data_IF_952279792871
#
_entry.id   IF_952279792871
#
_cell.length_a   1.000
_cell.length_b   1.000
_cell.length_c   1.000
_cell.angle_alpha   90.00
_cell.angle_beta   90.00
_cell.angle_gamma   90.00
#
_symmetry.space_group_name_H-M   'P 1'
#
loop_
_entity.id
_entity.type
_entity.pdbx_description
1 polymer ?
#
# COMPACT_ATOMS: atom_id res chain seq x y z
N UNK A 1 -3.95 -5.78 -31.09
CA UNK A 1 -4.91 -4.85 -30.25
C UNK A 1 -4.60 -4.03 -29.39
N UNK A 2 -5.21 -5.17 -28.19
CA UNK A 2 -5.17 -4.39 -26.75
C UNK A 2 -3.97 -3.02 -26.37
N UNK A 3 -2.48 -4.24 -26.93
CA UNK A 3 -1.00 -3.13 -26.99
C UNK A 3 -1.44 -1.53 -27.36
N UNK A 4 -2.16 -1.45 -28.55
CA UNK A 4 -2.36 -0.06 -29.26
C UNK A 4 -3.21 0.65 -28.73
N UNK A 5 -4.59 0.14 -28.23
CA UNK A 5 -5.41 1.18 -27.11
C UNK A 5 -5.00 1.32 -25.61
N UNK A 6 -4.31 0.69 -25.28
CA UNK A 6 -3.41 1.00 -23.85
C UNK A 6 -2.18 2.19 -23.89
N UNK A 7 -1.86 2.55 -25.18
CA UNK A 7 -1.12 3.43 -25.87
C UNK A 7 -1.22 4.46 -25.63
N UNK A 8 -2.70 4.11 -26.47
CA UNK A 8 -3.74 5.31 -26.71
C UNK A 8 -4.27 6.02 -25.50
N UNK A 9 -4.75 5.01 -24.92
CA UNK A 9 -5.56 5.57 -23.17
C UNK A 9 -4.16 6.25 -22.39
N UNK A 10 -2.80 5.38 -22.44
CA UNK A 10 -1.68 6.61 -21.36
C UNK A 10 -1.30 7.40 -21.89
N UNK A 11 -1.71 8.39 -23.17
CA UNK A 11 -1.57 9.96 -23.79
C UNK A 11 -2.74 10.82 -23.60
N UNK A 12 -4.01 9.70 -23.06
CA UNK A 12 -5.33 11.17 -22.75
C UNK A 12 -5.22 10.81 -21.08
N UNK A 13 -4.67 9.43 -20.57
CA UNK A 13 -4.51 9.37 -19.17
C UNK A 13 -3.70 9.02 -18.51
N UNK A 14 -2.32 9.71 -18.78
CA UNK A 14 -1.00 8.93 -18.22
C UNK A 14 -1.10 8.67 -16.59
N UNK A 15 -0.29 7.88 -16.38
CA UNK A 15 -0.24 7.21 -14.62
C UNK A 15 0.78 8.76 -14.63
N UNK A 16 -0.15 9.18 -12.57
CA UNK A 16 0.50 9.54 -12.21
C UNK A 16 1.05 9.13 -11.01
N UNK A 17 2.24 9.72 -10.43
CA UNK A 17 2.93 9.18 -9.24
C UNK A 17 2.12 9.11 -7.83
N UNK A 18 1.79 8.57 -6.88
CA UNK A 18 0.59 8.05 -6.10
C UNK A 18 1.20 9.31 -5.22
N UNK A 19 2.48 9.61 -4.75
CA UNK A 19 2.77 10.49 -3.62
C UNK A 19 2.29 11.93 -4.12
N UNK A 20 3.75 12.13 -5.36
CA UNK A 20 3.62 13.72 -5.89
C UNK A 20 2.80 14.63 -7.14
N UNK A 21 1.71 13.19 -7.90
CA UNK A 21 0.81 13.35 -8.35
C UNK A 21 1.73 13.76 -9.98
N UNK A 22 2.60 13.86 -9.94
CA UNK A 22 3.37 14.41 -11.22
C UNK A 22 3.20 12.93 -11.99
N UNK A 23 3.03 13.60 -13.56
CA UNK A 23 3.13 12.72 -14.70
C UNK A 23 4.25 11.49 -14.64
N UNK A 24 4.49 10.33 -14.72
CA UNK A 24 5.11 9.55 -14.71
C UNK A 24 6.29 9.66 -16.28
N UNK A 25 7.62 9.96 -16.43
CA UNK A 25 8.22 9.65 -17.38
C UNK A 25 7.89 8.21 -17.65
N UNK A 26 8.06 7.55 -17.21
CA UNK A 26 8.12 5.65 -17.17
C UNK A 26 6.75 5.38 -17.29
N UNK A 27 5.91 5.17 -18.23
CA UNK A 27 4.37 4.57 -17.49
C UNK A 27 4.44 2.98 -17.24
N UNK A 28 5.91 2.54 -17.46
CA UNK A 28 5.32 1.39 -16.82
C UNK A 28 6.23 1.03 -15.38
N UNK A 29 7.06 2.51 -14.88
CA UNK A 29 6.82 2.82 -13.50
C UNK A 29 5.55 3.07 -12.54
N UNK A 30 5.21 2.86 -10.86
CA UNK A 30 3.85 3.24 -10.21
C UNK A 30 4.37 4.36 -8.98
N UNK A 31 5.63 4.73 -9.55
CA UNK A 31 5.86 5.48 -8.81
C UNK A 31 7.36 6.51 -9.38
N UNK A 32 7.59 8.03 -9.01
CA UNK A 32 9.21 8.57 -9.42
C UNK A 32 9.65 8.12 -8.66
N UNK A 33 10.82 8.52 -9.19
CA UNK A 33 11.92 7.69 -8.42
C UNK A 33 12.60 8.83 -7.19
N UNK A 34 12.00 9.53 -7.48
CA UNK A 34 12.30 11.35 -6.06
C UNK A 34 11.55 10.08 -4.90
N UNK A 35 10.55 10.28 -5.10
CA UNK A 35 9.32 9.98 -4.20
C UNK A 35 9.31 8.28 -3.58
N UNK A 36 9.82 7.26 -4.41
CA UNK A 36 10.39 5.91 -4.05
C UNK A 36 11.61 5.94 -3.13
N UNK A 37 12.61 6.95 -2.98
CA UNK A 37 13.32 7.30 -2.01
C UNK A 37 13.04 7.38 -0.51
N UNK A 38 11.83 8.49 -0.83
CA UNK A 38 11.02 9.33 0.42
C UNK A 38 10.34 8.24 1.23
N UNK A 39 10.18 6.85 0.33
CA UNK A 39 9.01 6.16 0.88
C UNK A 39 9.72 5.07 2.32
N UNK A 40 9.11 4.77 3.27
CA UNK A 40 10.09 4.33 4.52
C UNK A 40 8.91 3.11 4.78
N UNK A 41 9.62 1.76 3.87
CA UNK A 41 9.41 0.48 4.18
C UNK A 41 9.38 -0.11 5.57
N UNK A 42 8.21 -0.58 6.35
CA UNK A 42 8.63 -1.54 7.88
C UNK A 42 9.55 -2.57 7.51
N UNK A 43 10.78 -2.66 7.86
CA UNK A 43 11.22 -3.98 8.07
C UNK A 43 11.54 -4.25 9.35
N UNK A 44 12.76 -4.58 10.12
CA UNK A 44 12.84 -4.82 11.23
C UNK A 44 13.46 -3.67 12.16
N UNK A 45 13.23 -3.87 13.61
CA UNK A 45 12.29 -4.41 14.24
C UNK A 45 10.74 -3.87 14.25
N UNK A 46 9.69 -4.89 13.81
CA UNK A 46 8.71 -4.74 14.16
C UNK A 46 7.64 -5.21 15.19
N UNK A 47 6.59 -4.80 15.73
CA UNK A 47 5.71 -5.25 16.44
C UNK A 47 5.22 -6.81 15.77
N UNK A 48 5.42 -7.67 16.44
CA UNK A 48 4.67 -9.10 16.15
C UNK A 48 3.40 -9.08 15.69
N UNK A 49 2.38 -8.87 16.64
CA UNK A 49 1.30 -8.08 16.35
C UNK A 49 0.70 -7.49 15.30
N UNK A 50 1.28 -6.01 15.25
CA UNK A 50 0.40 -5.61 14.25
C UNK A 50 1.19 -5.09 13.09
N UNK A 51 2.89 -5.66 13.17
CA UNK A 51 3.45 -4.96 11.91
C UNK A 51 3.49 -3.67 12.23
N UNK A 52 3.50 -2.76 13.48
CA UNK A 52 3.81 -1.51 13.26
C UNK A 52 5.92 -1.42 13.37
N UNK A 53 6.18 -0.31 13.29
CA UNK A 53 7.50 -0.08 13.57
C UNK A 53 7.95 0.06 14.89
N UNK A 54 8.82 -0.48 15.84
CA UNK A 54 9.15 -0.78 17.38
C UNK A 54 10.44 -0.51 17.02
N UNK A 55 11.32 0.24 18.38
CA UNK A 55 12.27 0.57 18.67
C UNK A 55 13.20 -0.74 19.18
N UNK A 56 12.64 -1.41 20.00
CA UNK A 56 13.27 -2.43 20.84
C UNK A 56 11.79 -3.01 21.42
N UNK A 57 12.09 -4.92 21.31
CA UNK A 57 11.23 -5.90 22.01
C UNK A 57 10.39 -6.47 20.53
N UNK A 58 9.53 -7.58 21.35
CA UNK A 58 8.42 -7.69 20.11
C UNK A 58 7.14 -7.37 20.15
N UNK A 59 6.70 -6.37 20.91
CA UNK A 59 5.42 -5.89 20.72
C UNK A 59 5.06 -4.27 21.27
N UNK A 60 4.65 -3.35 20.03
CA UNK A 60 4.55 -2.18 20.39
C UNK A 60 3.62 -2.15 22.32
N UNK A 61 3.23 -0.89 22.40
CA UNK A 61 2.70 -0.46 23.44
C UNK A 61 1.20 -0.92 23.21
N UNK A 62 0.60 -0.16 22.22
CA UNK A 62 -0.53 -0.79 21.93
C UNK A 62 -0.76 -1.93 22.36
N UNK A 63 0.00 -3.43 21.57
CA UNK A 63 -0.60 -4.80 21.42
C UNK A 63 -0.28 -4.94 22.75
N UNK A 64 0.65 -4.82 23.58
CA UNK A 64 0.56 -5.48 25.03
C UNK A 64 -0.18 -4.46 26.34
N UNK A 65 -1.00 -3.56 25.54
CA UNK A 65 -2.04 -2.86 26.15
C UNK A 65 -3.61 -3.33 26.35
N UNK A 66 -3.51 -3.95 25.02
CA UNK A 66 -5.12 -4.18 24.41
C UNK A 66 -5.15 -5.70 23.52
N UNK A 67 -5.93 -6.27 23.51
CA UNK A 67 -5.46 -8.00 23.05
C UNK A 67 -6.46 -7.79 21.71
N UNK A 68 -5.92 -8.19 20.40
CA UNK A 68 -6.31 -7.88 19.78
C UNK A 68 -6.93 -9.61 19.26
N UNK A 69 -7.93 -9.62 17.97
CA UNK A 69 -9.05 -11.01 17.88
C UNK A 69 -7.74 -11.67 16.74
N UNK A 70 -7.17 -10.70 15.84
CA UNK A 70 -6.69 -11.32 14.62
C UNK A 70 -5.24 -11.58 15.05
N UNK A 71 -4.60 -12.70 14.62
CA UNK A 71 -3.36 -13.29 14.94
C UNK A 71 -2.21 -12.58 14.91
N UNK A 72 -1.86 -12.00 13.32
CA UNK A 72 -0.68 -11.17 12.86
C UNK A 72 -1.40 -10.08 11.77
N UNK A 73 -0.10 -8.86 11.78
CA UNK A 73 -0.47 -8.22 10.49
C UNK A 73 0.87 -7.60 10.26
N UNK A 74 0.81 -7.17 9.17
CA UNK A 74 1.72 -6.72 8.59
C UNK A 74 1.40 -5.22 7.81
N UNK A 75 2.23 -4.05 8.70
CA UNK A 75 2.29 -2.97 7.87
C UNK A 75 3.68 -3.06 6.42
N UNK A 76 3.56 -1.95 5.15
CA UNK A 76 4.12 -2.19 4.60
C UNK A 76 4.53 -0.84 4.57
N UNK A 77 4.34 0.11 4.95
CA UNK A 77 4.98 1.49 4.90
C UNK A 77 4.63 2.12 6.28
N UNK A 78 5.89 3.26 6.96
CA UNK A 78 5.45 4.01 8.05
C UNK A 78 4.22 5.11 7.38
N UNK A 79 3.34 5.10 8.44
CA UNK A 79 2.11 5.80 8.06
C UNK A 79 2.37 7.38 8.46
N UNK A 80 3.16 7.98 7.54
CA UNK A 80 3.79 9.61 7.79
C UNK A 80 3.00 10.72 6.75
N UNK A 81 3.35 11.87 6.70
CA UNK A 81 2.46 12.88 5.75
C UNK A 81 2.30 12.30 4.29
N UNK A 82 3.36 11.76 4.02
CA UNK A 82 3.50 11.34 2.56
C UNK A 82 2.44 10.37 2.43
N UNK A 83 2.86 8.89 3.13
CA UNK A 83 1.83 7.86 3.07
C UNK A 83 0.31 7.88 3.36
N UNK A 84 -0.04 9.43 4.49
CA UNK A 84 -1.48 9.58 4.48
C UNK A 84 -1.64 10.12 3.22
N UNK A 85 -1.26 11.77 2.85
CA UNK A 85 -2.09 12.13 1.64
C UNK A 85 -2.03 11.66 0.23
N UNK A 86 -0.73 10.52 0.11
CA UNK A 86 -1.18 9.49 -1.00
C UNK A 86 -2.44 8.31 -0.43
N UNK A 87 -2.78 7.40 0.44
CA UNK A 87 -3.29 7.16 0.92
C UNK A 87 -5.15 7.84 1.20
N UNK A 88 -5.30 9.17 1.34
CA UNK A 88 -6.29 9.97 1.44
C UNK A 88 -6.80 9.83 -0.30
N UNK A 89 -5.81 10.35 -1.37
CA UNK A 89 -6.10 10.55 -2.53
C UNK A 89 -6.95 9.33 -3.23
N UNK A 90 -6.21 7.82 -3.25
CA UNK A 90 -6.27 6.70 -3.12
C UNK A 90 -8.32 6.59 -2.68
N UNK A 91 -8.40 6.60 -1.40
CA UNK A 91 -9.80 6.56 -0.73
C UNK A 91 -11.00 7.67 -1.53
N UNK A 92 -10.69 8.93 -1.25
CA UNK A 92 -11.32 9.99 -1.27
C UNK A 92 -11.51 10.99 -2.66
N UNK A 93 -10.54 10.85 -3.17
CA UNK A 93 -10.28 12.10 -4.27
C UNK A 93 -10.48 10.97 -6.00
N UNK A 94 -10.46 9.61 -6.06
CA UNK A 94 -10.94 9.05 -7.63
C UNK A 94 -9.60 8.41 -7.79
N UNK A 95 -8.28 8.75 -7.29
CA UNK A 95 -7.26 8.19 -7.74
C UNK A 95 -6.65 6.44 -7.84
N UNK A 96 -7.82 5.94 -8.33
CA UNK A 96 -8.28 4.10 -8.06
C UNK A 96 -6.78 3.36 -8.59
N UNK A 97 -6.61 4.22 -9.67
CA UNK A 97 -4.91 3.68 -9.92
C UNK A 97 -3.70 3.71 -9.45
N UNK A 98 -4.33 3.86 -8.24
CA UNK A 98 -3.14 4.03 -6.95
C UNK A 98 -3.37 2.77 -6.32
N UNK A 99 -4.36 1.82 -6.44
CA UNK A 99 -4.46 0.48 -6.40
C UNK A 99 -3.34 -0.41 -6.63
N UNK A 100 -2.42 -0.29 -8.07
CA UNK A 100 -1.99 -1.08 -8.26
C UNK A 100 -0.47 -1.08 -7.54
N UNK A 101 -0.27 0.31 -7.42
CA UNK A 101 1.26 0.56 -6.59
C UNK A 101 0.89 0.02 -5.41
N UNK A 102 -0.31 -0.20 -4.30
CA UNK A 102 -0.47 -0.41 -3.05
C UNK A 102 -0.35 -2.29 -2.92
N UNK A 103 -0.65 -2.78 -4.15
CA UNK A 103 -1.14 -3.98 -4.22
C UNK A 103 -0.01 -4.66 -4.85
N UNK A 104 0.96 -4.21 -5.56
CA UNK A 104 2.41 -4.27 -5.78
C UNK A 104 3.29 -4.11 -4.57
N UNK A 105 3.68 -2.94 -3.70
CA UNK A 105 4.02 -2.84 -2.61
C UNK A 105 3.44 -3.92 -1.84
N UNK A 106 2.56 -4.16 -1.45
CA UNK A 106 2.21 -5.59 -0.48
C UNK A 106 2.59 -6.67 -0.89
N UNK A 107 2.39 -6.95 -1.98
CA UNK A 107 3.17 -8.18 -3.04
C UNK A 107 4.91 -8.33 -2.68
N UNK A 108 5.11 -6.78 -2.37
CA UNK A 108 7.09 -7.23 -2.72
C UNK A 108 7.22 -7.19 -1.40
N UNK A 109 6.81 -6.28 0.17
CA UNK A 109 6.85 -6.19 1.32
C UNK A 109 6.62 -7.56 2.32
N UNK A 110 5.12 -8.29 1.76
CA UNK A 110 3.98 -8.55 2.48
C UNK A 110 4.80 -10.23 1.95
N UNK A 111 5.40 -10.66 0.68
CA UNK A 111 5.34 -11.83 0.42
C UNK A 111 6.07 -13.06 1.18
N UNK A 112 6.84 -12.89 2.21
CA UNK A 112 7.75 -14.08 3.03
C UNK A 112 6.43 -14.19 4.11
N UNK A 113 5.51 -13.43 4.54
CA UNK A 113 4.11 -13.10 5.71
C UNK A 113 3.41 -13.57 5.23
N UNK A 114 3.15 -13.75 3.62
CA UNK A 114 1.58 -14.23 3.05
C UNK A 114 2.19 -15.99 2.42
N UNK A 115 2.89 -16.03 2.53
CA UNK A 115 3.88 -17.53 2.10
C UNK A 115 3.40 -18.19 3.72
N UNK A 116 4.86 -17.94 4.74
CA UNK A 116 4.13 -18.68 5.86
C UNK A 116 2.85 -18.40 6.48
N UNK A 117 2.00 -17.29 6.86
CA UNK A 117 0.85 -17.51 6.93
C UNK A 117 -0.28 -18.45 5.75
N UNK A 118 0.18 -18.63 4.64
CA UNK A 118 -0.76 -19.47 3.94
C UNK A 118 -2.20 -19.41 4.03
N UNK A 119 -3.04 -18.74 3.76
CA UNK A 119 -4.26 -17.84 3.90
C UNK A 119 -5.18 -18.95 3.12
N UNK A 120 -6.33 -19.66 3.42
CA UNK A 120 -7.35 -19.99 2.78
C UNK A 120 -7.97 -19.78 1.99
N UNK A 121 -8.56 -18.50 2.51
CA UNK A 121 -9.01 -17.07 1.58
C UNK A 121 -8.58 -15.87 2.08
N UNK A 122 -8.65 -14.46 1.06
CA UNK A 122 -8.92 -13.73 1.18
C UNK A 122 -10.18 -12.87 1.61
N UNK A 123 -10.23 -12.03 2.20
CA UNK A 123 -11.36 -11.32 2.73
C UNK A 123 -11.09 -9.47 2.25
N UNK A 124 -11.96 -8.93 1.43
CA UNK A 124 -11.47 -7.46 1.42
C UNK A 124 -12.73 -6.95 2.81
N UNK A 125 -11.65 -5.69 3.30
CA UNK A 125 -12.47 -4.99 4.04
C UNK A 125 -13.77 -4.27 3.53
N UNK A 126 -14.75 -4.89 3.62
CA UNK A 126 -16.32 -4.19 3.40
C UNK A 126 -16.14 -2.54 3.23
N UNK A 127 -16.70 -1.75 2.35
CA UNK A 127 -16.54 -0.61 2.00
C UNK A 127 -18.33 -0.27 2.59
N UNK A 128 -18.69 1.04 2.95
CA UNK A 128 -20.47 1.11 3.24
C UNK A 128 -20.88 1.36 1.79
N UNK A 129 -22.40 0.64 1.44
CA UNK A 129 -23.19 0.90 0.36
C UNK A 129 -23.40 1.90 -0.40
N UNK A 130 -22.80 3.24 0.65
CA UNK A 130 -22.84 4.33 -0.40
C UNK A 130 -21.51 4.73 -1.13
N UNK A 131 -20.77 3.79 -1.09
CA UNK A 131 -19.44 3.96 -1.74
C UNK A 131 -19.08 2.94 -2.74
N UNK A 132 -20.11 1.79 -3.00
CA UNK A 132 -20.25 1.25 -3.56
C UNK A 132 -20.89 1.94 -5.29
N UNK A 133 -19.50 2.12 -6.14
CA UNK A 133 -19.70 2.22 -7.55
C UNK A 133 -19.07 1.15 -8.58
#
# INVERSE_FOLDING_TARGET
>A
MKRFLNMVADIFYPRCCPVCQKILADQRRMICPECEKELRPIGHPRCYKCGKPIETGEYCRDCQKHRHMYEQGRGIFVYDGIMRRSVTRYKYYGCREYGDFYARAMYRYAQKELREWNPDLIVPVPVHRSKER
#
